data_IF_605492841492
#
_entry.id   IF_605492841492
#
_cell.length_a   1.000
_cell.length_b   1.000
_cell.length_c   1.000
_cell.angle_alpha   90.00
_cell.angle_beta   90.00
_cell.angle_gamma   90.00
#
_symmetry.space_group_name_H-M   'P 1'
#
loop_
_entity.id
_entity.type
_entity.pdbx_description
1 polymer ?
#
# COMPACT_ATOMS: atom_id res chain seq x y z
N UNK A 1 13.84 -24.58 8.29
CA UNK A 1 13.61 -23.99 7.44
C UNK A 1 14.11 -22.47 7.59
N UNK A 2 14.60 -21.94 6.72
CA UNK A 2 15.80 -20.53 6.88
C UNK A 2 14.13 -19.77 6.02
N UNK A 3 14.23 -18.69 6.69
CA UNK A 3 13.92 -17.34 6.61
C UNK A 3 14.51 -16.64 5.49
N UNK A 4 14.03 -16.00 4.70
CA UNK A 4 14.45 -15.37 3.23
C UNK A 4 14.83 -14.12 4.01
N UNK A 5 16.18 -13.75 2.83
CA UNK A 5 17.24 -12.73 3.67
C UNK A 5 17.14 -11.27 1.83
N UNK A 6 16.52 -12.09 0.75
CA UNK A 6 16.70 -11.79 -0.31
C UNK A 6 16.14 -10.58 -0.56
N UNK A 7 14.62 -10.21 0.47
CA UNK A 7 13.72 -9.33 0.12
C UNK A 7 13.87 -8.31 1.29
N UNK A 8 14.82 -7.20 0.93
CA UNK A 8 15.35 -6.03 2.07
C UNK A 8 14.12 -4.84 2.83
N UNK A 9 14.52 -3.84 3.03
CA UNK A 9 14.14 -2.90 3.78
C UNK A 9 13.32 -1.61 2.44
N UNK A 10 13.91 -1.88 1.37
CA UNK A 10 14.17 -1.08 0.22
C UNK A 10 13.06 -1.47 -0.40
N UNK A 11 13.08 -2.49 -0.74
CA UNK A 11 11.85 -3.06 -1.23
C UNK A 11 10.63 -2.98 -0.17
N UNK A 12 10.61 -3.10 0.90
CA UNK A 12 9.05 -3.02 1.85
C UNK A 12 9.39 -1.41 1.68
N UNK A 13 9.76 -0.45 1.57
CA UNK A 13 9.46 1.35 1.20
C UNK A 13 9.40 1.34 0.07
N UNK A 14 9.78 0.77 -1.20
CA UNK A 14 8.76 0.55 -2.43
C UNK A 14 7.61 -0.02 -2.65
N UNK A 15 7.40 -1.07 -1.79
CA UNK A 15 6.00 -1.50 -1.58
C UNK A 15 4.74 -0.83 -1.16
N UNK A 16 5.28 0.05 -0.03
CA UNK A 16 4.65 0.72 0.44
C UNK A 16 4.25 2.21 0.04
N UNK A 17 5.23 2.81 -0.80
CA UNK A 17 5.40 4.27 -1.45
C UNK A 17 4.62 3.70 -2.53
N UNK A 18 4.57 2.47 -3.62
CA UNK A 18 3.95 2.31 -4.41
C UNK A 18 2.42 1.99 -4.38
N UNK A 19 1.90 1.17 -2.93
CA UNK A 19 0.97 1.64 -2.76
C UNK A 19 -0.02 3.02 -2.45
N UNK A 20 0.94 3.64 -1.61
CA UNK A 20 0.48 4.60 -0.84
C UNK A 20 0.38 5.46 -2.14
N UNK A 21 1.25 5.49 -2.89
CA UNK A 21 0.84 6.45 -3.91
C UNK A 21 -0.39 6.18 -5.34
N UNK A 22 -0.46 5.06 -5.31
CA UNK A 22 -1.92 4.39 -5.56
C UNK A 22 -3.68 4.77 -4.75
N UNK A 23 -2.85 4.67 -3.24
CA UNK A 23 -4.18 5.13 -2.61
C UNK A 23 -4.54 6.37 -2.56
N UNK A 24 -3.57 7.48 -2.52
CA UNK A 24 -3.80 9.04 -2.45
C UNK A 24 -4.31 9.38 -3.56
N UNK A 25 -3.74 9.33 -4.72
CA UNK A 25 -4.76 9.34 -5.99
C UNK A 25 -6.24 8.69 -6.17
N UNK A 26 -6.44 7.50 -5.46
CA UNK A 26 -7.65 7.05 -5.67
C UNK A 26 -8.44 7.88 -4.70
N UNK A 27 -8.06 8.19 -3.46
CA UNK A 27 -8.53 8.77 -2.18
C UNK A 27 -9.16 9.87 -2.93
N UNK A 28 -8.08 11.02 -3.51
CA UNK A 28 -7.83 12.31 -4.01
C UNK A 28 -9.08 11.86 -5.57
N UNK A 29 -9.21 11.32 -5.78
CA UNK A 29 -10.30 10.49 -7.41
C UNK A 29 -11.20 11.11 -7.02
N UNK A 30 -12.07 9.87 -5.55
CA UNK A 30 -12.57 9.71 -5.18
C UNK A 30 -13.67 10.72 -4.51
N UNK A 31 -12.46 11.99 -3.87
CA UNK A 31 -13.12 13.07 -3.24
C UNK A 31 -13.61 14.25 -4.78
N UNK A 32 -13.15 13.77 -5.92
CA UNK A 32 -13.56 14.73 -6.99
C UNK A 32 -14.80 14.57 -7.57
N UNK A 33 -15.11 13.13 -7.23
CA UNK A 33 -16.19 12.50 -8.00
C UNK A 33 -17.13 12.45 -6.49
N UNK A 34 -16.95 12.57 -5.30
CA UNK A 34 -18.36 12.99 -4.37
C UNK A 34 -18.23 14.16 -4.01
N UNK A 35 -17.90 15.09 -5.07
CA UNK A 35 -17.84 16.88 -5.03
C UNK A 35 -17.42 17.42 -3.90
N UNK A 36 -16.34 16.90 -2.91
CA UNK A 36 -15.93 17.53 -2.14
C UNK A 36 -14.73 18.99 -2.34
N UNK A 37 -14.27 19.31 -1.45
CA UNK A 37 -13.44 20.28 -1.32
C UNK A 37 -12.21 20.26 -2.67
N UNK A 38 -11.75 21.21 -3.57
CA UNK A 38 -11.04 20.67 -4.43
C UNK A 38 -10.02 20.56 -4.11
N UNK A 39 -9.30 21.07 -3.14
CA UNK A 39 -8.23 21.17 -2.09
C UNK A 39 -7.86 19.31 -2.09
N UNK A 40 -8.57 19.14 -1.19
CA UNK A 40 -8.83 17.69 -1.15
C UNK A 40 -8.54 16.65 -2.38
N UNK A 41 -9.14 17.07 -3.23
CA UNK A 41 -9.05 16.14 -4.65
C UNK A 41 -7.68 16.47 -5.07
N UNK A 42 -7.20 17.76 -5.10
CA UNK A 42 -5.81 17.94 -5.50
C UNK A 42 -4.03 17.51 -4.78
N UNK A 43 -4.72 17.21 -3.83
CA UNK A 43 -3.81 17.24 -2.19
C UNK A 43 -3.79 15.26 -2.90
N UNK A 44 -4.44 14.34 -2.69
CA UNK A 44 -4.46 12.96 -3.38
C UNK A 44 -4.19 13.14 -4.91
N UNK A 45 -4.21 13.47 -5.85
CA UNK A 45 -3.35 13.18 -6.85
C UNK A 45 -2.36 14.28 -7.16
N UNK A 46 -1.97 15.11 -5.84
CA UNK A 46 -0.48 15.07 -6.51
C UNK A 46 0.52 15.03 -5.67
N UNK A 47 -0.04 13.78 -4.54
CA UNK A 47 0.47 12.62 -3.83
C UNK A 47 1.17 11.81 -4.24
N UNK A 48 0.31 11.31 -5.50
CA UNK A 48 0.31 10.22 -6.12
C UNK A 48 1.39 9.71 -6.44
N UNK A 49 2.01 10.78 -7.86
CA UNK A 49 3.03 10.85 -8.69
C UNK A 49 4.31 10.25 -7.60
N UNK A 50 4.89 11.59 -6.47
CA UNK A 50 5.80 11.45 -6.00
C UNK A 50 5.71 10.35 -4.98
N UNK A 51 5.36 9.96 -4.37
CA UNK A 51 5.19 8.58 -4.07
C UNK A 51 5.65 7.51 -4.58
N UNK A 52 4.77 7.10 -5.72
CA UNK A 52 5.41 6.06 -6.89
C UNK A 52 6.73 6.47 -7.55
N UNK A 53 7.13 7.55 -7.67
CA UNK A 53 8.15 7.83 -8.13
C UNK A 53 9.40 7.28 -7.13
N UNK A 54 9.04 7.98 -6.04
CA UNK A 54 10.28 7.61 -5.25
C UNK A 54 10.51 6.34 -4.65
N UNK A 55 9.59 5.60 -4.73
CA UNK A 55 9.24 4.19 -4.04
C UNK A 55 10.24 3.61 -5.57
N UNK A 56 10.08 3.73 -7.15
CA UNK A 56 10.67 3.28 -7.95
C UNK A 56 11.80 3.84 -8.00
N UNK A 57 12.30 4.82 -7.29
CA UNK A 57 14.12 5.13 -6.90
C UNK A 57 14.42 4.28 -6.18
N UNK A 58 13.86 3.71 -4.75
CA UNK A 58 14.17 2.28 -4.02
C UNK A 58 14.21 1.29 -4.69
N UNK A 59 13.21 1.05 -5.88
CA UNK A 59 13.35 -0.55 -6.26
C UNK A 59 14.74 -0.39 -7.25
N UNK A 60 15.04 0.67 -8.23
CA UNK A 60 16.12 1.08 -8.92
C UNK A 60 17.24 0.90 -8.14
N UNK A 61 17.69 1.36 -7.01
CA UNK A 61 18.87 1.17 -5.82
C UNK A 61 18.79 -0.46 -5.37
N UNK A 62 17.71 -1.16 -5.11
CA UNK A 62 17.40 -2.52 -4.75
C UNK A 62 18.47 -3.47 -5.95
N UNK A 63 18.29 -3.06 -6.86
CA UNK A 63 18.80 -3.64 -8.04
C UNK A 63 20.65 -4.01 -8.29
N UNK A 64 20.72 -5.41 -8.13
CA UNK A 64 21.92 -5.81 -8.53
C UNK A 64 23.25 -4.91 -9.99
N UNK A 65 22.40 -4.50 -10.21
CA UNK A 65 22.88 -3.12 -11.31
C UNK A 65 21.90 -2.31 -11.85
N UNK A 66 21.71 -1.11 -11.26
CA UNK A 66 20.73 0.04 -11.21
C UNK A 66 21.12 0.19 -12.56
N UNK A 67 22.03 0.65 -13.48
CA UNK A 67 21.89 0.82 -14.76
C UNK A 67 21.37 0.20 -15.52
N UNK A 68 20.94 -1.25 -15.37
CA UNK A 68 20.27 -1.67 -16.07
C UNK A 68 18.71 -2.46 -16.18
N UNK A 69 18.28 -1.00 -15.09
CA UNK A 69 16.71 -0.69 -15.01
C UNK A 69 15.80 -1.20 -16.16
N UNK A 70 16.16 -0.65 -17.07
CA UNK A 70 15.43 -1.25 -18.53
C UNK A 70 14.89 -2.06 -19.01
N UNK A 71 16.23 -3.39 -18.42
CA UNK A 71 15.92 -4.25 -19.13
C UNK A 71 14.33 -4.78 -17.95
N UNK A 72 14.03 -4.19 -17.25
CA UNK A 72 12.65 -4.35 -16.10
C UNK A 72 11.55 -4.88 -17.30
N UNK A 73 11.28 -3.87 -18.51
CA UNK A 73 10.30 -3.85 -19.43
C UNK A 73 10.64 -5.13 -20.41
N UNK A 74 11.31 -5.72 -20.10
CA UNK A 74 11.40 -7.08 -21.15
C UNK A 74 10.67 -8.34 -20.84
N UNK A 75 10.00 -8.87 -21.89
CA UNK A 75 9.47 -10.43 -21.11
C UNK A 75 8.34 -9.99 -20.90
N UNK A 76 7.59 -8.91 -21.14
CA UNK A 76 5.78 -9.22 -20.26
C UNK A 76 4.96 -10.02 -20.15
N UNK A 77 5.15 -11.12 -21.36
CA UNK A 77 4.30 -12.17 -21.30
C UNK A 77 4.82 -13.17 -20.45
N UNK A 78 5.65 -13.30 -19.92
CA UNK A 78 6.32 -14.57 -18.56
C UNK A 78 6.82 -13.66 -17.68
N UNK A 79 7.45 -12.43 -17.21
CA UNK A 79 7.63 -11.74 -15.86
C UNK A 79 6.59 -11.15 -15.10
N UNK A 80 6.84 -11.08 -13.95
CA UNK A 80 5.86 -10.75 -13.35
C UNK A 80 6.01 -9.29 -12.99
N UNK A 81 7.53 -9.07 -12.83
CA UNK A 81 8.53 -7.46 -13.15
C UNK A 81 8.11 -7.27 -14.19
N UNK A 82 8.26 -7.69 -15.44
CA UNK A 82 7.95 -6.85 -16.41
C UNK A 82 6.28 -6.10 -16.66
N UNK A 83 5.41 -6.96 -16.34
CA UNK A 83 3.84 -5.99 -16.03
C UNK A 83 3.72 -5.26 -15.16
N UNK A 84 4.24 -5.59 -14.10
CA UNK A 84 4.80 -4.23 -13.10
C UNK A 84 4.89 -2.86 -13.33
N UNK A 85 6.06 -3.05 -14.05
CA UNK A 85 6.82 -2.24 -14.59
C UNK A 85 6.41 -1.27 -15.62
N UNK A 86 5.33 -1.90 -16.70
CA UNK A 86 4.71 -1.53 -17.71
C UNK A 86 3.24 -0.50 -16.88
N UNK A 87 2.62 -1.41 -15.96
CA UNK A 87 1.63 -1.01 -15.28
C UNK A 87 2.10 0.59 -14.23
N UNK A 88 2.99 0.21 -13.43
CA UNK A 88 3.72 1.69 -12.62
C UNK A 88 3.58 2.72 -13.28
N UNK A 89 4.61 2.22 -14.82
CA UNK A 89 5.05 3.68 -15.92
C UNK A 89 4.35 4.12 -16.10
N UNK A 90 2.82 3.32 -16.92
CA UNK A 90 1.53 4.22 -17.15
C UNK A 90 0.86 4.92 -16.00
N UNK A 91 0.90 4.60 -14.84
CA UNK A 91 -0.31 5.41 -13.99
C UNK A 91 0.98 6.48 -13.53
N UNK A 92 2.11 6.52 -13.71
CA UNK A 92 3.32 7.33 -12.95
C UNK A 92 2.91 8.84 -14.07
N UNK A 93 3.06 8.30 -15.70
CA UNK A 93 2.75 9.19 -16.77
C UNK A 93 1.72 9.74 -16.72
N UNK A 94 0.29 9.04 -16.22
CA UNK A 94 -0.92 9.40 -15.98
C UNK A 94 -1.36 10.50 -14.86
N UNK A 95 -0.49 10.25 -14.04
CA UNK A 95 -0.75 11.15 -12.96
C UNK A 95 0.09 12.29 -12.87
N UNK A 96 1.32 12.08 -13.26
CA UNK A 96 1.63 13.36 -14.19
C UNK A 96 1.56 14.23 -15.03
N UNK A 97 0.31 13.75 -15.53
CA UNK A 97 -0.74 14.71 -16.99
C UNK A 97 -1.22 15.19 -16.28
N UNK A 98 -1.69 14.37 -15.29
CA UNK A 98 -3.30 14.83 -14.48
C UNK A 98 -2.65 15.54 -13.48
N UNK A 99 -1.31 16.07 -12.99
CA UNK A 99 -0.89 17.03 -12.23
C UNK A 99 -0.28 17.93 -12.98
N UNK A 100 0.18 17.86 -13.83
CA UNK A 100 -0.01 18.81 -15.57
C UNK A 100 -1.15 19.93 -15.86
N UNK A 101 -2.31 19.34 -15.96
CA UNK A 101 -3.00 19.79 -16.87
C UNK A 101 -4.31 20.43 -15.76
N UNK A 102 -4.21 20.13 -14.39
CA UNK A 102 -5.27 20.37 -13.23
C UNK A 102 -4.76 21.16 -12.26
N UNK A 103 -3.42 21.06 -12.10
CA UNK A 103 -2.47 21.43 -10.35
C UNK A 103 -1.49 22.65 -11.26
N UNK A 104 -0.43 22.40 -11.36
CA UNK A 104 0.72 23.06 -11.63
C UNK A 104 1.25 22.32 -13.33
N UNK A 105 1.38 23.46 -14.11
CA UNK A 105 1.60 25.10 -14.27
C UNK A 105 0.46 25.02 -14.96
N UNK A 106 -0.60 24.16 -15.39
CA UNK A 106 -2.23 24.95 -16.07
C UNK A 106 -3.20 24.54 -14.69
N UNK A 107 -4.40 24.86 -15.50
CA UNK A 107 -5.73 24.28 -14.97
C UNK A 107 -6.48 23.74 -16.01
N UNK A 108 -6.30 23.78 -17.15
CA UNK A 108 -6.91 22.96 -18.19
C UNK A 108 -7.94 21.78 -17.78
N UNK A 109 -8.12 21.26 -16.83
CA UNK A 109 -9.00 20.15 -16.58
C UNK A 109 -10.25 20.90 -15.43
N UNK A 110 -9.67 21.93 -14.81
CA UNK A 110 -11.04 22.63 -14.34
C UNK A 110 -12.11 23.11 -14.84
N UNK A 111 -12.21 23.54 -15.61
CA UNK A 111 -13.35 23.89 -17.10
C UNK A 111 -13.80 22.53 -17.38
N UNK A 112 -12.66 21.69 -17.98
CA UNK A 112 -13.03 20.50 -18.85
C UNK A 112 -13.33 19.22 -18.06
N UNK A 113 -14.56 19.38 -17.32
CA UNK A 113 -15.14 18.10 -16.22
C UNK A 113 -15.23 16.62 -16.94
N UNK A 114 -15.38 16.91 -18.23
CA UNK A 114 -15.29 15.66 -18.65
C UNK A 114 -14.42 15.17 -18.86
N UNK A 115 -13.10 15.78 -19.40
CA UNK A 115 -11.95 15.26 -20.31
C UNK A 115 -11.18 15.23 -18.44
N UNK A 116 -11.37 15.92 -17.05
CA UNK A 116 -10.77 15.21 -16.13
C UNK A 116 -11.53 14.26 -15.42
N UNK A 117 -12.87 13.48 -15.80
CA UNK A 117 -13.51 12.32 -15.30
C UNK A 117 -12.56 11.12 -16.39
N UNK A 118 -12.23 11.92 -17.37
CA UNK A 118 -11.77 10.65 -18.12
C UNK A 118 -10.60 10.28 -17.84
N UNK A 119 -9.50 11.57 -17.37
CA UNK A 119 -8.05 11.10 -17.16
C UNK A 119 -8.34 10.31 -15.45
N UNK A 120 -9.30 10.77 -14.63
CA UNK A 120 -9.50 10.25 -13.67
C UNK A 120 -10.04 8.92 -13.27
N UNK A 121 -11.05 8.12 -14.13
CA UNK A 121 -11.00 7.03 -14.47
C UNK A 121 -9.69 6.39 -15.18
N UNK A 122 -9.41 6.32 -15.97
CA UNK A 122 -7.98 5.74 -16.34
C UNK A 122 -6.67 5.71 -15.15
N UNK A 123 -6.60 6.90 -14.67
CA UNK A 123 -5.97 6.93 -13.58
C UNK A 123 -5.98 6.01 -12.52
N UNK A 124 -7.08 5.57 -12.06
CA UNK A 124 -7.81 4.98 -11.38
C UNK A 124 -7.76 3.36 -11.48
N UNK A 125 -7.39 2.74 -12.75
CA UNK A 125 -7.77 1.66 -13.13
C UNK A 125 -5.58 1.37 -13.22
N UNK A 126 -5.15 1.84 -13.66
CA UNK A 126 -3.67 2.14 -13.28
C UNK A 126 -3.54 2.23 -11.66
N UNK A 127 -3.78 2.61 -10.96
CA UNK A 127 -3.59 3.06 -9.44
C UNK A 127 -3.85 2.11 -8.78
N UNK A 128 -5.35 1.17 -8.65
CA UNK A 128 -5.59 -0.27 -8.64
C UNK A 128 -4.45 -0.93 -9.25
N UNK A 129 -4.37 -1.42 -10.23
CA UNK A 129 -3.63 -2.02 -10.93
C UNK A 129 -1.95 -2.07 -10.03
N UNK A 130 -1.34 -1.04 -9.94
CA UNK A 130 -0.10 -0.55 -9.32
C UNK A 130 -0.32 -1.15 -8.07
N UNK A 131 -1.49 -0.92 -7.35
CA UNK A 131 -1.35 -1.43 -5.54
C UNK A 131 -1.62 -2.99 -5.75
N UNK A 132 -2.41 -3.28 -6.56
CA UNK A 132 -2.82 -5.33 -6.66
C UNK A 132 -1.33 -5.83 -7.21
N UNK A 133 -0.84 -5.55 -7.97
CA UNK A 133 0.71 -5.77 -8.81
C UNK A 133 1.66 -5.99 -7.97
N UNK A 134 1.73 -4.96 -6.84
CA UNK A 134 2.56 -5.25 -5.57
C UNK A 134 2.42 -6.54 -4.47
N UNK A 135 1.23 -7.13 -4.62
CA UNK A 135 1.26 -7.86 -4.27
C UNK A 135 1.27 -9.09 -4.92
N UNK A 136 0.73 -8.97 -6.21
CA UNK A 136 1.03 -10.09 -7.02
C UNK A 136 2.18 -10.47 -7.53
N UNK A 137 3.48 -9.25 -7.35
CA UNK A 137 4.82 -9.72 -7.14
C UNK A 137 5.60 -10.65 -6.22
N UNK A 138 5.12 -10.22 -4.89
CA UNK A 138 5.71 -11.49 -4.25
C UNK A 138 4.62 -13.18 -4.16
N UNK A 139 3.59 -13.41 -4.18
CA UNK A 139 2.90 -14.21 -4.72
C UNK A 139 3.53 -14.99 -5.73
N UNK A 140 4.26 -14.65 -7.09
CA UNK A 140 4.86 -14.88 -7.63
C UNK A 140 6.17 -15.63 -7.46
N UNK A 141 6.76 -15.10 -6.38
CA UNK A 141 8.01 -15.84 -5.88
C UNK A 141 7.47 -17.02 -5.36
N UNK A 142 7.71 -18.19 -6.29
CA UNK A 142 7.37 -19.93 -6.03
C UNK A 142 8.30 -20.29 -4.74
N UNK A 143 9.49 -19.83 -3.93
CA UNK A 143 9.90 -20.49 -2.80
C UNK A 143 8.94 -20.45 -1.38
N UNK A 144 8.07 -19.45 -1.59
CA UNK A 144 7.73 -18.68 0.02
C UNK A 144 6.23 -18.90 -0.18
N UNK A 145 5.75 -20.19 0.41
CA UNK A 145 4.25 -20.26 0.37
C UNK A 145 3.20 -19.13 0.89
N UNK A 146 3.99 -18.77 2.19
CA UNK A 146 3.14 -16.86 2.72
C UNK A 146 2.95 -16.25 1.80
N UNK A 147 3.48 -15.93 0.60
CA UNK A 147 3.15 -15.18 -0.06
C UNK A 147 2.50 -15.35 -1.45
N UNK A 148 2.55 -16.57 -1.67
CA UNK A 148 1.62 -17.21 -2.21
C UNK A 148 0.29 -17.47 -2.21
N UNK A 149 -0.75 -16.26 -1.67
CA UNK A 149 -2.21 -16.82 -1.33
C UNK A 149 -2.88 -15.21 -2.14
N UNK A 150 -4.22 -15.86 -2.56
CA UNK A 150 -5.19 -14.82 -3.41
C UNK A 150 -5.51 -13.70 -1.89
N UNK A 151 -5.01 -13.75 -0.83
CA UNK A 151 -5.47 -13.01 0.47
C UNK A 151 -4.57 -11.58 0.69
N UNK A 152 -3.03 -12.10 0.25
CA UNK A 152 -2.27 -11.06 0.80
C UNK A 152 -2.40 -9.60 -0.70
N UNK A 153 -2.12 -10.38 -1.82
CA UNK A 153 -3.02 -9.03 -3.13
C UNK A 153 -4.09 -8.23 -2.41
N UNK A 154 -4.62 -8.60 -1.79
CA UNK A 154 -6.28 -7.85 -0.91
C UNK A 154 -5.64 -7.42 -0.18
N UNK A 155 -5.37 -8.09 1.35
CA UNK A 155 -4.53 -7.48 2.04
C UNK A 155 -3.42 -6.16 1.85
N UNK A 156 -2.50 -5.97 0.27
CA UNK A 156 -1.87 -4.72 0.31
C UNK A 156 -2.74 -3.96 -0.28
N UNK A 157 -3.66 -3.99 -1.36
CA UNK A 157 -5.08 -3.74 -1.57
C UNK A 157 -5.29 -2.72 -0.44
N UNK A 158 -6.55 -3.31 0.62
CA UNK A 158 -6.53 -2.15 1.61
C UNK A 158 -6.13 -1.41 2.42
N UNK A 159 -4.61 -1.92 3.16
CA UNK A 159 -4.03 -1.29 3.26
C UNK A 159 -3.21 -0.58 2.55
N UNK A 160 -3.28 -0.04 1.35
CA UNK A 160 -2.63 0.80 0.66
C UNK A 160 -3.61 1.69 0.34
N UNK A 161 -5.45 1.60 0.73
CA UNK A 161 -6.09 2.71 0.44
C UNK A 161 -6.05 3.40 1.64
N UNK A 162 -6.41 2.45 3.20
CA UNK A 162 -6.17 3.33 4.34
C UNK A 162 -5.32 4.27 4.15
N UNK A 163 -3.94 4.00 3.82
CA UNK A 163 -3.12 4.81 4.23
C UNK A 163 -2.97 5.56 3.27
N UNK A 164 -3.32 5.37 1.78
CA UNK A 164 -3.55 6.63 0.87
C UNK A 164 -4.57 7.71 1.70
N UNK A 165 -5.71 7.09 1.99
CA UNK A 165 -6.72 7.79 2.70
C UNK A 165 -6.11 8.78 3.78
N UNK A 166 -5.50 8.46 4.72
CA UNK A 166 -4.92 9.02 5.87
C UNK A 166 -3.77 9.78 5.30
N UNK A 167 -2.78 9.40 4.26
CA UNK A 167 -2.31 10.60 3.80
C UNK A 167 -2.61 12.03 2.72
N UNK A 168 -3.63 11.51 2.66
CA UNK A 168 -4.94 13.01 2.18
C UNK A 168 -5.45 13.56 3.21
N UNK A 169 -5.98 12.48 4.05
CA UNK A 169 -6.41 13.89 5.58
C UNK A 169 -5.65 14.19 5.88
N UNK A 170 -3.95 13.56 7.00
CA UNK A 170 -3.22 14.16 7.33
C UNK A 170 -2.54 15.34 6.79
N UNK A 171 -2.27 15.59 5.28
CA UNK A 171 -1.93 16.81 3.97
C UNK A 171 -2.79 17.67 4.13
N UNK A 172 -4.36 17.20 4.14
CA UNK A 172 -5.01 18.72 3.96
C UNK A 172 -5.75 18.96 5.16
N UNK A 173 -5.13 18.40 6.59
CA UNK A 173 -5.58 18.85 7.64
C UNK A 173 -4.03 19.81 8.10
N UNK A 174 -3.03 19.73 7.54
CA UNK A 174 -1.75 20.03 7.87
C UNK A 174 -1.53 21.93 7.08
N UNK A 175 -2.71 21.64 5.76
CA UNK A 175 -2.91 22.79 4.81
C UNK A 175 -3.87 23.53 5.42
N UNK A 176 -4.76 22.98 6.31
CA UNK A 176 -6.08 23.90 6.88
C UNK A 176 -6.99 23.92 6.05
N UNK A 177 -7.56 22.54 5.44
CA UNK A 177 -8.52 22.45 5.24
C UNK A 177 -9.01 21.74 6.85
N UNK A 178 -10.86 22.57 6.36
CA UNK A 178 -11.88 21.97 7.19
C UNK A 178 -12.34 20.45 7.72
N UNK A 179 -12.11 20.26 9.30
CA UNK A 179 -12.76 19.14 9.37
C UNK A 179 -13.61 18.94 8.73
N UNK A 180 -15.11 19.38 8.57
CA UNK A 180 -15.95 19.33 7.90
C UNK A 180 -16.45 18.39 6.45
N UNK A 181 -15.29 19.07 5.59
CA UNK A 181 -15.02 18.53 4.47
C UNK A 181 -13.70 17.08 4.46
N UNK A 182 -13.53 16.82 5.10
CA UNK A 182 -12.85 15.64 5.56
C UNK A 182 -13.98 14.39 6.10
N UNK A 183 -14.76 14.68 6.75
CA UNK A 183 -15.55 14.01 7.22
C UNK A 183 -15.66 12.28 6.56
N UNK A 184 -16.27 12.35 5.31
CA UNK A 184 -16.46 11.44 4.46
C UNK A 184 -14.79 10.54 4.51
N UNK A 185 -13.75 11.15 4.22
CA UNK A 185 -12.72 10.28 4.05
C UNK A 185 -12.13 9.70 5.55
N UNK A 186 -12.53 10.20 6.63
CA UNK A 186 -12.44 9.77 7.83
C UNK A 186 -13.37 8.49 8.04
N UNK A 187 -14.53 8.59 7.61
CA UNK A 187 -15.71 7.20 7.88
C UNK A 187 -15.14 6.32 7.01
N UNK A 188 -14.25 6.52 5.94
CA UNK A 188 -14.19 5.48 4.65
C UNK A 188 -12.87 4.85 5.74
N UNK A 189 -11.64 5.67 6.03
CA UNK A 189 -10.71 4.98 7.02
C UNK A 189 -11.23 4.57 7.97
N UNK A 190 -12.06 4.59 9.10
CA UNK A 190 -12.45 3.46 9.62
C UNK A 190 -13.19 2.49 9.10
N UNK A 191 -13.74 2.23 7.91
CA UNK A 191 -13.79 0.82 7.75
C UNK A 191 -12.48 0.20 6.92
N UNK A 192 -12.02 0.85 6.17
CA UNK A 192 -10.95 0.79 6.12
C UNK A 192 -9.84 -0.18 6.88
N UNK A 193 -9.77 0.66 7.75
CA UNK A 193 -8.67 -0.13 9.05
C UNK A 193 -9.69 -1.43 9.43
N UNK A 194 -11.07 -1.30 10.15
CA UNK A 194 -12.03 -2.29 10.51
C UNK A 194 -11.68 -3.64 9.28
N UNK A 195 -11.69 -3.21 7.93
CA UNK A 195 -11.41 -4.42 7.05
C UNK A 195 -9.71 -5.16 6.80
N UNK A 196 -9.00 -3.87 7.36
CA UNK A 196 -7.22 -4.81 7.19
C UNK A 196 -7.65 -5.75 8.13
N UNK A 197 -8.19 -5.32 9.74
CA UNK A 197 -7.93 -6.36 10.88
C UNK A 197 -8.18 -7.50 9.99
N UNK A 198 -10.14 -7.48 10.10
CA UNK A 198 -10.33 -9.00 9.31
C UNK A 198 -9.63 -9.44 8.52
N UNK A 199 -8.80 -8.99 7.36
CA UNK A 199 -8.13 -9.47 6.03
C UNK A 199 -6.66 -9.97 7.24
N UNK A 200 -6.29 -9.41 7.74
CA UNK A 200 -4.98 -9.83 8.27
C UNK A 200 -5.63 -10.73 9.07
N UNK A 201 -6.39 -11.09 10.13
CA UNK A 201 -6.88 -12.17 10.92
C UNK A 201 -7.22 -13.38 9.54
N UNK A 202 -8.07 -13.30 8.86
CA UNK A 202 -8.00 -14.43 7.57
C UNK A 202 -6.82 -14.74 7.04
N UNK A 203 -5.41 -13.40 6.85
CA UNK A 203 -4.68 -14.00 5.83
C UNK A 203 -4.06 -15.16 6.76
N UNK A 204 -3.61 -14.69 8.06
CA UNK A 204 -2.61 -15.14 9.55
C UNK A 204 -3.65 -16.70 9.84
N UNK A 205 -4.94 -16.83 9.83
CA UNK A 205 -5.45 -18.21 10.02
C UNK A 205 -5.09 -19.14 9.01
N UNK A 206 -5.40 -18.64 7.79
CA UNK A 206 -5.50 -19.74 6.62
C UNK A 206 -4.16 -19.89 6.62
N UNK A 207 -2.79 -18.99 6.41
CA UNK A 207 -1.56 -19.38 6.54
C UNK A 207 -1.17 -20.70 7.27
N UNK A 208 -1.55 -19.81 8.63
CA UNK A 208 -1.66 -21.14 9.55
C UNK A 208 -1.87 -22.88 9.63
N UNK A 209 -3.31 -22.59 8.51
CA UNK A 209 -3.50 -24.06 8.63
C UNK A 209 -2.87 -24.84 7.56
N UNK A 210 -2.15 -24.29 6.53
CA UNK A 210 -1.39 -24.68 5.45
C UNK A 210 -0.48 -25.17 5.48
N UNK A 211 0.60 -26.37 5.63
CA UNK A 211 1.83 -26.81 6.24
C UNK A 211 2.88 -26.18 5.74
N UNK A 212 2.64 -25.73 4.63
CA UNK A 212 3.96 -24.79 3.75
C UNK A 212 3.83 -23.71 4.19
N UNK A 213 3.35 -22.79 4.88
CA UNK A 213 2.81 -21.45 5.10
C UNK A 213 2.69 -21.47 7.03
N UNK A 214 3.11 -22.45 7.41
CA UNK A 214 2.56 -22.88 9.13
C UNK A 214 3.55 -21.78 9.56
N UNK A 215 4.73 -22.49 9.32
CA UNK A 215 5.83 -22.20 9.64
C UNK A 215 6.08 -20.38 9.82
N UNK A 216 5.86 -19.30 8.63
CA UNK A 216 5.63 -18.22 8.53
C UNK A 216 4.65 -17.61 9.19
N UNK A 217 3.80 -18.14 9.50
CA UNK A 217 2.45 -17.65 10.14
C UNK A 217 3.05 -17.85 11.60
N UNK A 218 3.11 -18.93 12.14
CA UNK A 218 4.21 -18.84 13.62
C UNK A 218 5.32 -18.09 13.62
N UNK A 219 6.24 -17.91 12.68
CA UNK A 219 7.48 -16.59 12.78
C UNK A 219 6.78 -15.49 13.03
N UNK A 220 5.47 -15.03 12.83
CA UNK A 220 4.90 -13.62 12.57
C UNK A 220 3.80 -13.53 13.64
N UNK A 221 3.73 -14.34 14.23
CA UNK A 221 2.51 -14.47 15.27
C UNK A 221 3.44 -14.94 16.85
N UNK A 222 4.25 -15.50 16.68
CA UNK A 222 4.98 -16.04 18.33
C UNK A 222 6.55 -16.01 17.76
N UNK A 223 7.09 -15.97 16.94
CA UNK A 223 8.22 -15.84 16.70
C UNK A 223 9.00 -14.41 16.92
N UNK A 224 10.38 -14.64 15.97
CA UNK A 224 11.19 -13.60 16.12
C UNK A 224 10.63 -12.14 15.15
N UNK A 225 9.36 -12.62 14.43
CA UNK A 225 8.64 -11.40 13.69
C UNK A 225 7.61 -10.30 14.79
N UNK A 226 6.84 -11.18 15.70
CA UNK A 226 5.84 -11.29 16.55
C UNK A 226 5.91 -9.27 16.90
N UNK A 227 7.33 -8.95 17.50
CA UNK A 227 6.93 -7.86 18.34
C UNK A 227 6.75 -6.95 17.34
N UNK A 228 7.56 -7.15 15.47
CA UNK A 228 6.97 -6.13 14.90
C UNK A 228 5.61 -6.36 14.50
N UNK A 229 5.01 -7.45 14.39
CA UNK A 229 3.62 -7.82 14.01
C UNK A 229 2.47 -6.93 15.29
N UNK A 230 2.56 -7.13 16.22
CA UNK A 230 2.28 -6.90 17.45
C UNK A 230 2.34 -5.66 17.94
N UNK A 231 3.33 -4.79 18.18
CA UNK A 231 3.23 -3.67 18.65
C UNK A 231 3.36 -2.83 17.34
N UNK A 232 3.47 -2.83 16.27
CA UNK A 232 3.90 -2.39 14.83
C UNK A 232 2.81 -2.22 14.16
N UNK A 233 1.81 -3.40 13.63
CA UNK A 233 1.02 -3.70 12.64
C UNK A 233 -0.36 -3.72 14.09
N UNK A 234 -0.12 -3.92 14.38
CA UNK A 234 -1.79 -4.37 15.30
C UNK A 234 -2.04 -3.25 16.33
N UNK A 235 -1.07 -2.50 17.07
CA UNK A 235 -1.32 -1.82 18.11
C UNK A 235 -1.02 -0.38 17.38
N UNK A 236 0.02 -0.01 16.61
CA UNK A 236 0.31 1.30 16.43
C UNK A 236 -0.05 1.63 14.99
N UNK A 237 -0.51 0.45 14.41
CA UNK A 237 -1.38 0.65 12.55
C UNK A 237 -2.51 0.61 12.59
N UNK A 238 -2.61 -0.43 13.38
CA UNK A 238 -4.53 -1.06 13.42
C UNK A 238 -5.57 -0.23 14.91
N UNK A 239 -5.04 -0.52 15.90
CA UNK A 239 -5.68 -0.32 17.36
C UNK A 239 -5.69 1.21 17.51
N UNK A 240 -4.45 1.87 17.32
CA UNK A 240 -4.74 3.31 18.14
C UNK A 240 -5.16 4.46 16.73
N UNK A 241 -4.50 3.91 15.47
CA UNK A 241 -5.55 4.92 14.37
C UNK A 241 -7.05 4.43 14.44
N UNK A 242 -7.76 3.54 14.75
CA UNK A 242 -9.05 3.16 15.14
C UNK A 242 -9.21 3.61 16.26
N UNK A 243 -8.82 3.98 17.26
CA UNK A 243 -9.40 4.40 18.23
C UNK A 243 -9.10 5.87 18.37
N UNK A 244 -8.34 6.43 17.71
CA UNK A 244 -8.26 8.28 17.81
C UNK A 244 -9.16 8.58 16.39
N UNK A 245 -9.23 7.62 15.22
CA UNK A 245 -10.50 8.33 14.31
C UNK A 245 -11.62 7.72 14.79
N UNK A 246 -12.02 6.90 15.76
CA UNK A 246 -14.06 6.82 16.53
C UNK A 246 -13.71 8.10 17.72
N UNK A 247 -12.55 8.60 18.11
CA UNK A 247 -12.44 9.68 18.92
C UNK A 247 -12.97 10.93 18.38
N UNK A 248 -11.98 11.13 17.25
CA UNK A 248 -11.77 12.14 16.63
C UNK A 248 -13.24 12.44 15.66
N UNK A 249 -13.97 11.21 14.68
CA UNK A 249 -15.21 11.51 14.30
C UNK A 249 -16.76 11.56 15.11
N UNK A 250 -16.28 10.90 16.35
CA UNK A 250 -17.43 10.38 16.34
C UNK A 250 -18.03 11.67 18.73
N UNK A 251 -16.81 11.30 19.16
CA UNK A 251 -16.92 12.03 20.36
C UNK A 251 -16.62 13.60 20.58
N UNK A 252 -15.40 13.99 19.63
CA UNK A 252 -15.44 15.26 19.30
C UNK A 252 -15.76 16.27 17.89
N UNK A 253 -16.09 17.50 18.31
CA UNK A 253 -16.24 18.64 17.34
C UNK A 253 -15.17 19.37 17.24
N UNK A 254 -14.98 20.18 16.32
CA UNK A 254 -14.22 21.31 15.64
C UNK A 254 -12.70 20.78 15.82
N UNK A 255 -12.03 21.81 16.07
CA UNK A 255 -10.44 21.67 16.35
C UNK A 255 -10.12 21.14 17.56
N UNK A 256 -11.25 20.51 18.82
CA UNK A 256 -10.56 19.19 19.87
C UNK A 256 -10.32 17.91 19.10
N UNK A 257 -10.72 17.59 17.74
CA UNK A 257 -10.80 16.37 17.16
C UNK A 257 -9.30 16.36 16.25
N UNK A 258 -8.39 17.76 15.79
CA UNK A 258 -7.53 17.94 15.11
C UNK A 258 -6.20 16.94 15.56
N UNK A 259 -5.74 16.90 16.50
CA UNK A 259 -4.66 16.21 16.89
C UNK A 259 -4.82 14.52 17.06
N UNK A 260 -6.27 13.81 17.43
CA UNK A 260 -6.27 13.00 17.21
C UNK A 260 -6.57 13.00 15.65
N UNK A 261 -7.20 13.24 14.67
CA UNK A 261 -7.15 12.75 13.38
C UNK A 261 -5.59 13.21 12.70
N UNK A 262 -4.82 13.45 13.19
CA UNK A 262 -3.03 13.94 12.87
C UNK A 262 -2.27 12.98 13.44
N UNK A 263 -2.79 12.30 14.81
CA UNK A 263 -2.20 10.83 15.23
C UNK A 263 -2.72 10.04 14.84
N UNK A 264 -3.99 9.63 14.25
CA UNK A 264 -4.33 8.61 13.48
C UNK A 264 -3.65 8.15 12.25
N UNK A 265 -3.79 9.35 11.43
CA UNK A 265 -3.04 9.24 9.98
C UNK A 265 -1.51 8.78 10.37
N UNK A 266 -0.82 9.49 11.20
CA UNK A 266 0.71 9.59 11.40
C UNK A 266 0.60 7.89 11.43
N UNK A 267 0.02 7.49 12.99
CA UNK A 267 0.55 6.26 13.53
C UNK A 267 0.41 5.22 11.94
N UNK A 268 -1.00 5.06 11.52
CA UNK A 268 -1.84 3.92 10.65
C UNK A 268 -0.39 4.33 9.53
N UNK A 269 -0.15 5.25 8.79
CA UNK A 269 1.26 5.70 7.96
C UNK A 269 2.48 4.46 7.85
N UNK A 270 2.62 4.78 9.25
CA UNK A 270 4.07 3.94 9.79
C UNK A 270 3.64 2.67 9.94
N UNK A 271 2.26 2.08 10.35
CA UNK A 271 1.82 0.36 10.61
C UNK A 271 1.93 0.03 9.19
N UNK A 272 1.48 1.00 7.98
CA UNK A 272 0.97 0.41 7.24
C UNK A 272 2.71 0.22 6.24
N UNK A 273 3.77 0.68 6.66
CA UNK A 273 4.56 0.39 5.70
C UNK A 273 5.59 -0.78 6.91
N UNK A 274 5.48 -0.99 8.21
CA UNK A 274 5.73 -2.01 9.09
C UNK A 274 4.66 -3.01 8.36
N UNK A 275 3.80 -3.23 8.00
CA UNK A 275 3.00 -4.15 7.45
C UNK A 275 3.88 -4.93 6.48
N UNK A 276 4.30 -3.79 5.55
CA UNK A 276 4.93 -4.35 4.07
C UNK A 276 6.14 -5.35 4.93
N UNK A 277 6.89 -5.17 6.02
CA UNK A 277 7.91 -5.62 6.60
C UNK A 277 8.13 -7.08 7.31
N UNK A 278 6.60 -6.79 8.36
CA UNK A 278 5.95 -7.91 8.10
C UNK A 278 6.03 -9.45 7.51
N UNK A 279 5.53 -8.55 6.42
CA UNK A 279 4.83 -9.87 5.73
C UNK A 279 6.71 -10.01 4.74
N UNK A 280 7.51 -9.71 4.73
CA UNK A 280 8.83 -9.98 3.75
C UNK A 280 9.39 -10.25 4.93
N UNK A 281 9.77 -10.20 6.14
CA UNK A 281 10.44 -10.75 7.16
C UNK A 281 9.55 -12.18 7.13
N UNK A 282 8.76 -12.42 7.39
CA UNK A 282 7.70 -13.29 7.40
C UNK A 282 8.07 -14.60 6.67
N UNK A 283 8.39 -13.99 5.55
CA UNK A 283 8.78 -15.31 4.29
C UNK A 283 9.75 -16.16 4.72
N UNK A 284 9.14 -17.74 4.88
CA UNK A 284 9.85 -18.80 5.10
C UNK A 284 10.14 -20.14 4.02
N UNK A 285 11.63 -20.22 3.27
CA UNK A 285 11.28 -20.72 2.12
C UNK A 285 10.81 -22.29 2.61
N UNK A 286 9.84 -22.76 1.63
CA UNK A 286 9.33 -24.14 1.40
C UNK A 286 10.64 -24.97 1.37
N UNK A 287 10.44 -26.54 2.09
CA UNK A 287 11.33 -27.57 1.66
C UNK A 287 11.11 -27.96 0.70
N UNK A 288 12.53 -28.32 -0.47
CA UNK A 288 12.27 -29.20 -1.44
C UNK A 288 11.86 -30.03 -1.47
N UNK A 289 10.32 -30.64 -2.36
CA UNK A 289 9.81 -31.90 -2.28
C UNK A 289 10.36 -32.61 -3.82
N UNK A 290 11.28 -33.63 -3.24
CA UNK A 290 11.27 -34.68 -4.70
C UNK A 290 11.19 -35.95 -4.53
N UNK A 291 10.23 -36.32 -4.58
CA UNK A 291 9.56 -37.84 -4.54
C UNK A 291 9.10 -37.61 -3.03
N UNK A 292 9.38 -39.00 -2.21
CA UNK A 292 8.65 -38.90 -1.04
C UNK A 292 9.63 -38.21 0.39
N UNK A 293 11.15 -37.33 -0.58
CA UNK A 293 11.74 -36.86 0.21
C UNK A 293 11.82 -35.02 0.51
N UNK A 294 11.78 -34.78 2.12
CA UNK A 294 11.37 -33.30 1.73
C UNK A 294 13.05 -32.96 2.30
N UNK A 295 13.96 -32.23 1.37
CA UNK A 295 14.79 -31.86 1.06
C UNK A 295 15.09 -30.27 2.46
N UNK A 296 15.59 -30.20 3.71
CA UNK A 296 15.84 -28.74 3.91
C UNK A 296 17.21 -28.11 2.55
N UNK A 297 17.00 -27.15 2.76
CA UNK A 297 17.82 -26.08 2.34
C UNK A 297 18.92 -26.31 2.94
N UNK A 298 19.37 -27.14 3.50
CA UNK A 298 20.73 -26.94 4.19
C UNK A 298 21.96 -26.56 3.37
N UNK A 299 22.45 -25.33 3.74
CA UNK A 299 23.78 -24.55 3.07
C UNK A 299 24.33 -24.84 1.62
N UNK A 300 23.81 -23.82 0.73
CA UNK A 300 24.66 -23.12 -0.45
C UNK A 300 24.39 -21.48 -0.09
#
# INVERSE_FOLDING_TARGET
>A
MKAQTKWGWLIAVYLFLAGLGGGTYIAGVSADFAGMATDVSKIGVFLGFPCVFIGCMFLIADLGKPINFWRAFMKPRTSWIARGTIIITFFMILDFLHIILWIWPFDVLADFTGARHFINILGLIFAFGTIIYTGLLLGASRPIAFWSTAMLPLLFLVSALSTGFMAVILSSSVIGVLKEELGLLERIDIVLIILEIFIIAFYLQATHRVSESRASAKLVLSGSVAPLFWFGVAILGLLLPLLFDLIGVFALSGSSAQPFILLASAFGIIGGLILRQVILKGGIHAPLKSGRFEYGLTNV
#
